data_IF_189696269503
#
_entry.id   IF_189696269503
#
_cell.length_a   1.000
_cell.length_b   1.000
_cell.length_c   1.000
_cell.angle_alpha   90.00
_cell.angle_beta   90.00
_cell.angle_gamma   90.00
#
_symmetry.space_group_name_H-M   'P 1'
#
loop_
_entity.id
_entity.type
_entity.pdbx_description
1 polymer ?
#
# COMPACT_ATOMS: atom_id res chain seq x y z
N UNK A 1 -0.26 21.64 -18.21
CA UNK A 1 0.39 21.20 -16.70
C UNK A 1 1.19 22.74 -16.37
N UNK A 2 1.35 22.83 -15.08
CA UNK A 2 1.98 24.18 -14.81
C UNK A 2 3.52 23.70 -14.31
N UNK A 3 4.38 24.55 -14.84
CA UNK A 3 5.62 24.05 -15.05
C UNK A 3 6.29 23.69 -13.40
N UNK A 4 5.81 24.93 -12.35
CA UNK A 4 6.41 25.18 -11.54
C UNK A 4 5.72 24.35 -10.56
N UNK A 5 4.75 23.57 -10.65
CA UNK A 5 4.08 22.10 -9.38
C UNK A 5 4.58 21.40 -9.63
N UNK A 6 5.39 20.70 -10.66
CA UNK A 6 6.20 19.51 -10.63
C UNK A 6 7.53 20.06 -9.67
N UNK A 7 8.19 20.92 -10.18
CA UNK A 7 9.26 21.58 -9.16
C UNK A 7 9.47 21.69 -7.75
N UNK A 8 8.20 22.79 -7.56
CA UNK A 8 7.97 22.60 -6.15
C UNK A 8 7.77 21.26 -5.51
N UNK A 9 6.89 20.22 -6.43
CA UNK A 9 7.18 18.75 -5.34
C UNK A 9 7.79 18.01 -5.07
N UNK A 10 9.05 18.25 -6.63
CA UNK A 10 10.43 17.45 -6.33
C UNK A 10 11.11 18.33 -5.11
N UNK A 11 10.87 19.88 -4.90
CA UNK A 11 11.95 20.37 -4.29
C UNK A 11 11.61 19.91 -2.69
N UNK A 12 10.31 20.01 -2.34
CA UNK A 12 9.21 19.45 -0.88
C UNK A 12 9.85 17.81 -1.27
N UNK A 13 9.56 17.18 -2.14
CA UNK A 13 10.65 15.76 -1.50
C UNK A 13 12.00 15.43 -1.19
N UNK A 14 12.98 16.59 -1.70
CA UNK A 14 14.39 15.78 -1.80
C UNK A 14 14.63 16.77 -0.23
N UNK A 15 13.83 17.78 -0.04
CA UNK A 15 14.42 18.48 1.42
C UNK A 15 14.24 17.73 2.38
N UNK A 16 15.58 17.39 3.30
CA UNK A 16 15.72 16.41 4.14
C UNK A 16 15.07 17.28 5.79
N UNK A 17 15.11 18.80 5.46
CA UNK A 17 14.56 19.41 6.95
C UNK A 17 12.92 19.29 6.62
N UNK A 18 12.21 18.74 5.98
CA UNK A 18 10.88 19.03 5.53
C UNK A 18 10.41 17.52 6.02
N UNK A 19 9.81 17.25 7.15
CA UNK A 19 9.36 16.34 7.60
C UNK A 19 8.36 15.51 6.87
N UNK A 20 7.99 14.45 6.17
CA UNK A 20 7.02 14.13 5.53
C UNK A 20 6.13 12.37 6.13
N UNK A 21 5.10 12.27 6.73
CA UNK A 21 3.94 11.49 6.16
C UNK A 21 3.52 11.12 4.96
N UNK A 22 3.20 9.86 4.92
CA UNK A 22 2.03 9.55 3.89
C UNK A 22 1.35 8.45 4.13
N UNK A 23 0.37 7.52 3.85
CA UNK A 23 -0.56 6.60 3.96
C UNK A 23 -0.01 5.74 2.18
N UNK A 24 0.82 5.19 2.03
CA UNK A 24 1.16 4.92 1.34
C UNK A 24 3.40 4.94 0.65
N UNK A 25 3.76 4.73 1.11
CA UNK A 25 5.21 5.15 0.77
C UNK A 25 5.81 4.52 0.01
N UNK A 26 5.32 2.71 -0.23
CA UNK A 26 5.58 2.03 -1.78
C UNK A 26 5.47 2.97 -2.95
N UNK A 27 3.93 3.56 -2.87
CA UNK A 27 2.99 4.38 -4.33
C UNK A 27 4.29 5.77 -4.15
N UNK A 28 4.44 6.41 -3.22
CA UNK A 28 5.12 7.80 -3.41
C UNK A 28 6.80 7.00 -3.97
N UNK A 29 7.81 5.89 -3.15
CA UNK A 29 8.85 5.97 -3.87
C UNK A 29 8.46 5.15 -5.11
N UNK A 30 7.44 4.25 -5.89
CA UNK A 30 7.58 4.25 -7.38
C UNK A 30 7.49 5.46 -8.05
N UNK A 31 6.65 6.96 -7.76
CA UNK A 31 6.44 7.78 -8.05
C UNK A 31 7.81 8.64 -8.49
N UNK A 32 8.61 8.36 -7.59
CA UNK A 32 9.77 9.27 -6.90
C UNK A 32 10.78 8.43 -8.24
N UNK A 33 11.09 7.38 -8.42
CA UNK A 33 11.71 6.65 -9.11
C UNK A 33 11.44 6.81 -10.30
N UNK A 34 10.03 6.88 -11.12
CA UNK A 34 9.94 7.31 -12.40
C UNK A 34 10.24 8.67 -12.75
N UNK A 35 10.47 9.46 -11.75
CA UNK A 35 10.52 10.75 -12.02
C UNK A 35 12.30 11.44 -11.72
N UNK A 36 12.84 10.37 -11.66
CA UNK A 36 14.38 10.53 -10.83
C UNK A 36 14.46 11.27 -9.62
N UNK A 37 13.39 11.56 -8.89
CA UNK A 37 13.50 12.01 -7.26
C UNK A 37 14.00 11.08 -6.74
N UNK A 38 14.55 11.81 -5.57
CA UNK A 38 15.31 11.22 -4.03
C UNK A 38 14.09 11.39 -3.04
N UNK A 39 13.88 10.91 -2.66
CA UNK A 39 12.72 10.91 -1.31
C UNK A 39 13.67 11.10 0.18
N UNK A 40 13.58 12.50 0.78
CA UNK A 40 14.33 12.55 2.25
C UNK A 40 13.32 12.96 3.10
N UNK A 41 13.36 12.70 4.32
CA UNK A 41 12.80 13.12 5.44
C UNK A 41 11.75 12.52 5.69
N UNK A 42 11.00 11.27 4.81
CA UNK A 42 9.74 10.44 4.98
C UNK A 42 10.33 9.59 6.66
N UNK A 43 8.84 10.02 7.51
CA UNK A 43 8.66 10.24 8.72
C UNK A 43 7.98 8.64 9.26
N UNK A 44 6.71 8.67 8.67
CA UNK A 44 5.64 8.05 8.64
C UNK A 44 4.97 7.26 7.67
N UNK A 45 4.62 5.96 7.31
CA UNK A 45 3.84 5.44 6.56
C UNK A 45 2.85 5.59 7.68
N UNK A 46 1.26 5.98 7.09
CA UNK A 46 0.35 5.87 8.09
C UNK A 46 -0.49 4.28 7.74
N UNK A 47 -0.58 3.44 6.53
CA UNK A 47 -0.95 2.54 6.35
C UNK A 47 -0.25 1.16 6.66
N UNK A 48 1.08 1.51 7.01
CA UNK A 48 2.28 0.31 7.48
C UNK A 48 2.19 0.67 9.06
N UNK A 49 1.97 1.88 9.63
CA UNK A 49 1.93 1.54 11.19
C UNK A 49 0.72 0.95 11.35
N UNK A 50 -0.45 1.02 10.66
CA UNK A 50 -1.63 0.74 10.91
C UNK A 50 -2.02 -0.97 10.81
N UNK A 51 -0.99 -1.53 9.53
CA UNK A 51 -1.23 -2.75 9.95
C UNK A 51 -0.19 -3.69 10.38
N UNK A 52 0.91 -2.90 11.13
CA UNK A 52 1.65 -3.58 12.53
C UNK A 52 0.79 -3.90 13.89
N UNK A 53 0.28 -2.22 13.61
CA UNK A 53 -0.91 -2.73 14.80
C UNK A 53 -1.80 -3.31 14.96
N UNK A 54 -2.49 -3.48 13.70
CA UNK A 54 -3.78 -4.39 13.73
C UNK A 54 -3.90 -5.24 11.86
N UNK A 55 -2.83 -5.79 12.04
CA UNK A 55 -2.72 -6.49 10.53
C UNK A 55 -3.98 -7.43 10.16
N UNK A 56 -5.18 -7.84 10.74
CA UNK A 56 -6.52 -8.68 10.75
C UNK A 56 -7.14 -7.10 9.69
N UNK A 57 -6.73 -5.85 9.96
CA UNK A 57 -7.34 -4.87 9.39
C UNK A 57 -8.16 -4.74 8.36
N UNK A 58 -9.41 -4.77 7.71
CA UNK A 58 -10.28 -4.55 6.27
C UNK A 58 -9.32 -3.72 5.23
N UNK A 59 -8.40 -2.91 6.02
CA UNK A 59 -7.56 -1.55 5.06
C UNK A 59 -6.98 -0.39 5.66
N UNK A 60 -6.28 0.57 5.91
CA UNK A 60 -5.74 1.31 6.38
C UNK A 60 -5.95 2.70 5.82
N UNK A 61 -6.48 3.00 5.28
CA UNK A 61 -6.54 4.82 5.22
C UNK A 61 -6.95 5.93 6.31
N UNK A 62 -6.50 7.02 6.07
CA UNK A 62 -6.02 7.63 7.36
C UNK A 62 -7.39 7.88 8.18
N UNK A 63 -8.70 7.78 7.55
CA UNK A 63 -9.92 7.87 7.99
C UNK A 63 -10.23 7.32 9.33
N UNK A 64 -10.11 5.73 8.41
CA UNK A 64 -10.77 5.15 9.38
C UNK A 64 -10.08 4.57 10.17
N UNK A 65 -8.12 4.86 10.14
CA UNK A 65 -7.20 4.85 11.20
C UNK A 65 -7.61 6.02 12.54
N UNK A 66 -8.01 6.97 11.53
CA UNK A 66 -8.53 7.96 13.10
C UNK A 66 -9.70 7.36 13.93
N UNK A 67 -10.58 6.78 13.12
CA UNK A 67 -11.64 6.23 13.72
C UNK A 67 -11.49 5.25 14.70
N UNK A 68 -10.74 4.06 14.09
CA UNK A 68 -10.03 2.83 14.75
C UNK A 68 -9.29 3.81 16.22
N UNK A 69 -8.42 4.58 15.98
CA UNK A 69 -7.57 4.77 17.21
C UNK A 69 -8.00 6.21 17.82
N UNK A 70 -9.08 6.51 17.75
CA UNK A 70 -9.70 7.85 18.43
C UNK A 70 -9.35 9.23 18.14
N UNK A 71 -8.16 9.23 16.88
CA UNK A 71 -7.39 10.48 16.94
C UNK A 71 -8.50 11.35 16.24
N UNK A 72 -8.09 12.82 16.68
CA UNK A 72 -9.17 14.07 16.58
C UNK A 72 -9.42 14.22 14.70
N UNK A 73 -10.63 14.12 14.50
CA UNK A 73 -10.63 14.11 12.93
C UNK A 73 -11.11 15.64 12.87
N UNK A 74 -10.19 16.59 11.99
CA UNK A 74 -10.81 18.32 11.81
C UNK A 74 -11.90 18.16 11.08
N UNK A 75 -12.38 19.01 11.27
CA UNK A 75 -13.76 19.53 10.36
C UNK A 75 -13.18 20.48 9.11
N UNK A 76 -13.28 19.79 8.11
CA UNK A 76 -12.47 20.05 6.82
C UNK A 76 -14.25 20.21 5.53
N UNK A 77 -14.23 21.83 5.42
CA UNK A 77 -15.09 22.27 4.51
C UNK A 77 -14.85 21.32 2.86
N UNK A 78 -15.37 20.61 2.70
CA UNK A 78 -14.90 19.57 1.05
C UNK A 78 -15.91 18.44 1.70
N UNK A 79 -16.01 18.08 0.25
CA UNK A 79 -16.46 16.89 -0.42
C UNK A 79 -15.41 16.09 -1.34
N UNK A 80 -14.52 16.39 -1.22
CA UNK A 80 -13.15 15.83 -1.82
C UNK A 80 -12.84 14.83 -1.07
N UNK A 81 -13.11 13.44 -1.18
CA UNK A 81 -12.51 12.44 0.02
C UNK A 81 -10.98 12.97 -0.14
N UNK A 82 -10.02 12.85 -0.74
CA UNK A 82 -8.46 13.14 -0.75
C UNK A 82 -7.70 13.92 0.15
N UNK A 83 -8.94 15.29 0.22
CA UNK A 83 -8.67 16.50 1.04
C UNK A 83 -8.97 15.95 2.69
N UNK A 84 -10.15 15.38 2.80
CA UNK A 84 -10.52 14.68 4.03
C UNK A 84 -9.37 13.80 4.17
N UNK A 85 -8.78 13.03 3.69
CA UNK A 85 -7.23 12.37 3.82
C UNK A 85 -6.24 12.58 4.66
N UNK A 86 -5.95 13.90 3.81
CA UNK A 86 -4.55 14.98 3.84
C UNK A 86 -5.09 15.87 5.13
N UNK A 87 -6.18 16.07 5.52
CA UNK A 87 -6.49 16.97 6.46
C UNK A 87 -6.33 16.15 8.28
N UNK A 88 -6.17 15.02 8.14
CA UNK A 88 -6.44 13.74 8.95
C UNK A 88 -4.90 13.27 9.44
N UNK A 89 -4.03 13.50 8.18
CA UNK A 89 -2.88 12.68 8.44
C UNK A 89 -1.79 13.51 9.44
N UNK A 90 -1.75 14.61 10.20
CA UNK A 90 -0.96 15.16 11.24
C UNK A 90 -1.71 14.09 12.74
N UNK A 91 -3.00 14.36 12.75
CA UNK A 91 -3.78 13.86 13.87
C UNK A 91 -3.59 12.10 13.82
N UNK A 92 -3.61 11.22 12.66
CA UNK A 92 -3.44 10.27 12.70
C UNK A 92 -2.24 9.86 12.99
N UNK A 93 -1.14 10.50 12.27
CA UNK A 93 0.15 10.06 12.29
C UNK A 93 0.74 9.95 13.60
N UNK A 94 0.44 11.28 14.44
CA UNK A 94 0.40 11.11 16.14
C UNK A 94 0.14 10.34 16.96
N UNK A 95 -0.91 9.99 16.77
CA UNK A 95 -1.89 9.20 17.47
C UNK A 95 -1.18 7.19 17.24
N UNK A 96 -0.82 7.27 16.05
CA UNK A 96 0.28 5.52 15.49
C UNK A 96 0.85 5.94 15.97
N UNK A 97 1.85 7.09 15.93
CA UNK A 97 3.62 6.49 16.56
C UNK A 97 3.35 6.84 17.84
N UNK A 98 2.37 6.86 18.82
CA UNK A 98 2.02 6.88 20.40
C UNK A 98 1.75 5.69 20.49
N UNK A 99 0.95 4.57 19.67
CA UNK A 99 0.73 3.53 19.81
C UNK A 99 1.62 2.22 19.33
N UNK A 100 2.40 2.83 18.06
CA UNK A 100 3.62 2.05 17.77
C UNK A 100 4.66 2.00 19.48
N UNK A 101 5.04 3.01 19.42
CA UNK A 101 5.75 3.28 20.65
C UNK A 101 5.15 2.88 22.12
N UNK A 102 4.23 2.78 22.85
CA UNK A 102 3.02 2.09 23.76
C UNK A 102 3.54 0.45 23.41
N UNK A 103 3.40 -0.08 22.21
CA UNK A 103 3.86 -1.63 21.83
C UNK A 103 5.31 -1.72 21.64
N UNK A 104 6.06 -1.36 21.43
CA UNK A 104 7.80 -1.25 21.51
C UNK A 104 7.55 -1.95 19.70
N UNK A 105 7.24 -1.53 19.42
CA UNK A 105 7.02 -1.55 17.92
C UNK A 105 7.93 -1.06 16.69
N UNK A 106 8.36 -0.14 17.32
CA UNK A 106 9.36 1.25 16.46
C UNK A 106 10.11 0.62 15.69
N UNK A 107 11.01 0.20 16.40
CA UNK A 107 12.18 -1.17 15.56
C UNK A 107 11.54 -1.95 14.02
N UNK A 108 10.28 -2.24 14.44
CA UNK A 108 10.12 -2.90 13.44
C UNK A 108 9.25 -2.10 11.79
N UNK A 109 8.50 -1.28 12.53
CA UNK A 109 8.38 0.21 11.72
C UNK A 109 9.46 0.70 10.73
N UNK A 110 10.34 1.30 11.41
CA UNK A 110 11.12 2.31 11.14
C UNK A 110 12.44 1.60 10.55
N UNK A 111 12.52 0.08 10.89
CA UNK A 111 14.19 -0.44 10.30
C UNK A 111 13.94 -1.54 9.46
N UNK A 112 12.46 -2.44 9.49
CA UNK A 112 12.14 -3.19 8.82
C UNK A 112 11.28 -2.72 7.88
N UNK A 113 9.74 -2.55 7.99
CA UNK A 113 8.60 -2.19 7.21
C UNK A 113 8.80 -1.10 6.25
N UNK A 114 9.20 0.31 6.97
CA UNK A 114 9.36 1.21 5.61
C UNK A 114 10.24 1.22 5.28
N UNK A 115 11.59 0.40 5.32
CA UNK A 115 12.75 0.59 4.70
C UNK A 115 12.01 -0.94 3.11
N UNK A 116 11.95 -1.62 3.78
CA UNK A 116 11.12 -2.65 3.12
C UNK A 116 10.20 -2.17 1.43
N UNK A 117 9.53 -1.38 2.20
CA UNK A 117 8.51 -0.61 0.81
C UNK A 117 9.52 -0.09 -0.01
N UNK A 118 10.71 0.76 -0.43
CA UNK A 118 11.31 1.39 -0.86
C UNK A 118 12.14 0.53 -1.58
N UNK A 119 12.51 -0.50 -1.17
CA UNK A 119 13.09 -1.65 -1.55
C UNK A 119 12.18 -2.78 -2.86
N UNK A 120 10.51 -2.70 -2.55
CA UNK A 120 9.46 -3.53 -3.03
C UNK A 120 9.06 -2.80 -4.29
N UNK A 121 9.28 -1.14 -4.36
CA UNK A 121 8.77 0.16 -5.31
C UNK A 121 10.12 -0.06 -6.16
N UNK A 122 11.39 -0.34 -5.99
CA UNK A 122 12.58 -0.52 -6.89
C UNK A 122 12.65 -1.83 -7.76
N UNK A 123 12.51 -2.93 -6.67
CA UNK A 123 11.78 -4.07 -7.50
C UNK A 123 10.59 -4.03 -8.64
N UNK A 124 9.63 -3.55 -8.04
CA UNK A 124 9.01 -3.01 -9.62
C UNK A 124 8.96 -2.10 -10.37
N UNK A 125 9.56 -1.14 -10.23
CA UNK A 125 10.05 -0.23 -10.84
C UNK A 125 10.93 -0.84 -12.08
N UNK A 126 12.47 -1.94 -11.78
CA UNK A 126 12.74 -2.56 -12.10
C UNK A 126 12.13 -4.03 -13.03
N UNK A 127 11.16 -4.18 -12.59
CA UNK A 127 10.86 -5.35 -13.06
C UNK A 127 12.03 -6.56 -13.34
N UNK A 128 11.08 -7.45 -14.23
CA UNK A 128 11.84 -8.98 -14.28
C UNK A 128 11.95 -9.44 -15.58
N UNK A 129 13.05 -9.92 -16.29
CA UNK A 129 12.78 -10.34 -17.53
C UNK A 129 12.12 -11.57 -17.95
N UNK A 130 10.95 -11.48 -18.80
CA UNK A 130 10.23 -13.03 -19.23
C UNK A 130 10.20 -12.71 -20.57
N UNK A 131 10.59 -14.43 -20.64
CA UNK A 131 10.99 -15.03 -21.99
C UNK A 131 8.79 -15.15 -22.58
N UNK A 132 8.64 -14.00 -23.44
CA UNK A 132 7.25 -13.90 -23.95
C UNK A 132 7.50 -15.00 -24.88
N UNK A 133 8.61 -15.33 -25.93
CA UNK A 133 7.99 -16.13 -26.94
C UNK A 133 8.15 -17.66 -26.53
N UNK A 134 8.72 -18.13 -25.39
CA UNK A 134 8.66 -19.21 -24.11
C UNK A 134 7.28 -19.81 -23.85
N UNK A 135 6.57 -18.39 -23.56
CA UNK A 135 5.62 -18.61 -22.91
C UNK A 135 4.37 -18.36 -23.85
N UNK A 136 4.48 -17.93 -25.03
CA UNK A 136 3.80 -17.99 -26.47
C UNK A 136 3.90 -19.30 -26.96
N UNK A 137 5.15 -19.80 -27.12
CA UNK A 137 5.30 -21.07 -27.62
C UNK A 137 4.97 -22.05 -26.95
N UNK A 138 4.67 -22.18 -25.78
CA UNK A 138 4.09 -23.31 -24.92
C UNK A 138 2.50 -22.87 -24.94
N UNK A 139 2.09 -21.96 -24.95
CA UNK A 139 0.76 -21.84 -25.34
C UNK A 139 0.38 -22.49 -26.34
N UNK A 140 1.26 -21.99 -27.59
CA UNK A 140 0.52 -22.75 -29.03
C UNK A 140 0.76 -24.63 -29.33
N UNK A 141 2.00 -24.63 -28.16
CA UNK A 141 1.71 -26.14 -28.22
C UNK A 141 1.11 -26.86 -27.58
N UNK A 142 0.32 -26.48 -26.68
CA UNK A 142 -0.72 -27.24 -25.82
C UNK A 142 -2.86 -26.96 -26.61
N UNK A 143 -1.98 -27.31 -27.91
CA UNK A 143 -3.52 -26.72 -28.46
C UNK A 143 -5.01 -28.21 -28.09
N UNK A 144 -4.43 -29.08 -27.69
CA UNK A 144 -5.32 -30.14 -26.85
C UNK A 144 -5.20 -30.40 -25.50
N UNK A 145 -4.42 -29.88 -24.69
CA UNK A 145 -4.34 -29.66 -23.41
C UNK A 145 -4.56 -28.93 -23.15
N UNK A 146 -4.74 -27.45 -23.77
CA UNK A 146 -5.42 -26.17 -23.88
C UNK A 146 -7.14 -25.82 -23.21
N UNK A 147 -7.53 -26.97 -23.39
CA UNK A 147 -8.75 -27.14 -23.18
C UNK A 147 -8.99 -27.64 -21.91
N UNK A 148 -8.14 -28.69 -21.80
CA UNK A 148 -7.85 -29.10 -19.94
C UNK A 148 -7.14 -28.39 -19.12
N UNK A 149 -5.96 -27.61 -19.70
CA UNK A 149 -5.26 -26.65 -18.77
C UNK A 149 -5.92 -25.51 -18.14
N UNK A 150 -6.82 -25.20 -19.62
CA UNK A 150 -7.81 -23.60 -19.44
C UNK A 150 -8.55 -23.92 -18.48
N UNK A 151 -9.36 -25.30 -18.30
CA UNK A 151 -10.43 -25.41 -17.43
C UNK A 151 -10.20 -26.32 -16.11
N UNK A 152 -8.69 -26.38 -16.32
CA UNK A 152 -8.06 -27.43 -14.77
C UNK A 152 -8.06 -25.99 -13.88
N UNK A 153 -7.06 -24.62 -14.74
CA UNK A 153 -6.92 -23.25 -14.20
C UNK A 153 -8.08 -22.57 -13.81
N UNK A 154 -8.98 -22.30 -14.61
CA UNK A 154 -10.51 -21.77 -14.90
C UNK A 154 -11.03 -23.22 -12.90
N UNK A 155 -11.24 -24.27 -13.39
CA UNK A 155 -11.56 -24.92 -12.03
C UNK A 155 -10.83 -24.62 -10.84
N UNK A 156 -9.93 -24.19 -10.96
CA UNK A 156 -9.00 -23.61 -9.44
C UNK A 156 -9.22 -23.15 -9.10
N UNK A 157 -9.45 -21.77 -10.29
CA UNK A 157 -9.50 -19.89 -10.00
C UNK A 157 -11.41 -20.16 -9.09
N UNK A 158 -11.95 -21.05 -9.95
CA UNK A 158 -13.40 -21.33 -9.17
C UNK A 158 -13.37 -21.96 -8.12
N UNK A 159 -12.66 -22.85 -7.74
CA UNK A 159 -12.34 -23.53 -6.02
C UNK A 159 -11.68 -22.84 -5.58
N UNK A 160 -11.03 -22.06 -6.02
CA UNK A 160 -9.84 -20.68 -4.97
C UNK A 160 -10.94 -19.78 -4.50
N UNK A 161 -11.88 -19.46 -5.57
CA UNK A 161 -13.03 -18.17 -5.41
C UNK A 161 -13.93 -18.83 -4.41
N UNK A 162 -14.80 -20.06 -4.63
CA UNK A 162 -15.10 -20.90 -3.53
C UNK A 162 -14.72 -21.12 -1.85
N UNK A 163 -13.60 -21.27 -1.99
CA UNK A 163 -13.07 -21.49 -0.61
C UNK A 163 -12.64 -20.21 0.16
N UNK A 164 -12.73 -18.86 -0.61
CA UNK A 164 -12.28 -17.97 -0.31
C UNK A 164 -13.42 -17.38 -0.07
N UNK A 165 -14.66 -17.61 -0.48
CA UNK A 165 -15.96 -17.60 -0.09
C UNK A 165 -16.58 -18.23 0.80
N UNK A 166 -16.24 -19.35 1.70
CA UNK A 166 -16.31 -19.89 2.47
C UNK A 166 -15.91 -19.78 3.38
N UNK A 167 -14.58 -19.35 3.29
CA UNK A 167 -13.82 -18.76 4.72
C UNK A 167 -14.19 -17.40 4.79
N UNK A 168 -14.69 -16.29 4.06
CA UNK A 168 -15.06 -14.92 4.15
C UNK A 168 -16.64 -15.89 5.02
N UNK A 169 -17.16 -16.50 4.85
CA UNK A 169 -18.65 -16.75 5.29
C UNK A 169 -18.47 -17.24 6.64
N UNK A 170 -17.18 -18.23 6.87
CA UNK A 170 -17.12 -19.01 8.23
C UNK A 170 -16.93 -17.44 8.87
N UNK A 171 -15.77 -16.46 8.36
CA UNK A 171 -15.29 -15.50 9.40
C UNK A 171 -15.98 -14.35 9.50
N UNK A 172 -17.45 -14.15 8.83
CA UNK A 172 -18.76 -13.48 8.84
C UNK A 172 -19.27 -13.68 10.25
N UNK A 173 -19.80 -15.92 10.42
CA UNK A 173 -20.45 -16.25 10.94
C UNK A 173 -19.58 -15.83 12.47
N UNK A 174 -18.56 -15.87 12.37
CA UNK A 174 -17.43 -15.64 14.05
C UNK A 174 -17.59 -14.11 14.27
N UNK A 175 -17.89 -13.12 13.79
CA UNK A 175 -18.07 -12.06 13.94
C UNK A 175 -18.83 -11.58 14.29
N UNK A 176 -20.20 -12.35 14.84
CA UNK A 176 -21.35 -12.29 15.49
C UNK A 176 -21.44 -12.66 16.97
#
# INVERSE_FOLDING_TARGET
MHFGYFEFVKDLLEDENIKKHTDNSKLLYRFAFLNKIEIKGLKLDTSLAGYILNPSANGYNPLRLCEEYKAPIPKVKTDLPLAQECAVMKSVSTRLTTEIEANEQEYLLYNVEMPLAEVLASMEHLGFAVDRKGIADFTQKSTVDQWMAASVIASNLVHLRHQLSVVFAHILVLLQ
#
